data_IF_671239231028
#
_entry.id   IF_671239231028
#
_cell.length_a   1.000
_cell.length_b   1.000
_cell.length_c   1.000
_cell.angle_alpha   90.00
_cell.angle_beta   90.00
_cell.angle_gamma   90.00
#
_symmetry.space_group_name_H-M   'P 1'
#
loop_
_entity.id
_entity.type
_entity.pdbx_description
1 polymer ?
#
# COMPACT_ATOMS: atom_id res chain seq x y z
N UNK A 1 -96.41 23.31 4.36
CA UNK A 1 -96.17 21.79 4.21
C UNK A 1 -95.23 21.24 4.18
N UNK A 2 -95.43 19.88 4.81
CA UNK A 2 -94.22 18.95 5.17
C UNK A 2 -93.05 18.95 4.35
N UNK A 3 -92.41 18.97 4.55
CA UNK A 3 -91.43 17.45 5.56
C UNK A 3 -91.51 16.43 4.53
N UNK A 4 -89.70 15.32 4.14
CA UNK A 4 -89.72 14.44 4.43
C UNK A 4 -87.99 14.41 4.33
N UNK A 5 -87.47 13.96 5.11
CA UNK A 5 -86.18 13.17 4.97
C UNK A 5 -85.86 12.26 4.35
N UNK A 6 -84.41 12.00 4.09
CA UNK A 6 -83.86 10.79 3.92
C UNK A 6 -82.19 11.22 3.83
N UNK A 7 -82.32 10.34 4.56
CA UNK A 7 -80.59 10.19 4.62
C UNK A 7 -79.47 9.34 4.20
N UNK A 8 -78.00 9.45 3.47
CA UNK A 8 -77.66 8.47 2.92
C UNK A 8 -76.11 8.93 2.58
N UNK A 9 -75.32 8.91 3.55
CA UNK A 9 -73.76 8.06 3.37
C UNK A 9 -72.86 8.83 2.48
N UNK A 10 -71.74 9.29 3.67
CA UNK A 10 -70.66 9.93 3.36
C UNK A 10 -70.06 8.92 2.61
N UNK A 11 -69.04 8.72 1.29
CA UNK A 11 -68.02 8.10 0.74
C UNK A 11 -66.99 9.27 0.29
N UNK A 12 -66.04 9.81 1.24
CA UNK A 12 -64.84 10.26 1.50
C UNK A 12 -63.66 8.82 0.64
N UNK A 13 -63.51 8.90 -1.05
CA UNK A 13 -62.73 8.34 -2.00
C UNK A 13 -61.00 9.43 -1.56
N UNK A 14 -60.87 8.82 -0.43
CA UNK A 14 -59.17 9.28 -0.89
C UNK A 14 -58.79 8.44 -1.69
N UNK A 15 -58.04 8.76 -3.23
CA UNK A 15 -56.71 7.94 -3.25
C UNK A 15 -55.93 8.35 -2.93
N UNK A 16 -55.31 7.41 -1.62
CA UNK A 16 -54.52 7.20 -0.71
C UNK A 16 -52.97 6.56 -1.74
N UNK A 17 -52.24 7.86 -2.21
CA UNK A 17 -51.11 6.73 -3.11
C UNK A 17 -50.86 6.24 -2.75
N UNK A 18 -50.89 4.49 -2.61
CA UNK A 18 -49.70 3.91 -1.45
C UNK A 18 -48.36 3.69 -2.47
N UNK A 19 -47.58 4.52 -2.01
CA UNK A 19 -46.17 4.50 -2.19
C UNK A 19 -45.94 3.27 -1.67
N UNK A 20 -45.44 1.78 -2.14
CA UNK A 20 -44.88 1.15 -1.60
C UNK A 20 -43.23 1.64 -0.75
N UNK A 21 -43.21 1.27 0.37
CA UNK A 21 -41.49 1.09 0.74
C UNK A 21 -40.69 0.46 -0.07
N UNK A 22 -40.26 1.17 -1.22
CA UNK A 22 -38.74 0.95 -1.79
C UNK A 22 -38.05 1.04 -0.18
N UNK A 23 -38.04 0.06 0.59
CA UNK A 23 -36.51 -0.55 1.36
C UNK A 23 -35.98 -0.16 0.26
N UNK A 24 -35.01 0.78 -0.16
CA UNK A 24 -33.36 1.15 -0.30
C UNK A 24 -32.90 0.23 0.59
N UNK A 25 -32.92 -1.00 0.41
CA UNK A 25 -31.12 -1.69 1.28
C UNK A 25 -30.50 -0.54 0.65
N UNK A 26 -29.81 0.06 1.35
CA UNK A 26 -29.22 1.17 1.27
C UNK A 26 -27.37 -0.08 1.25
N UNK A 27 -27.43 -0.55 -0.05
CA UNK A 27 -25.98 -1.46 -0.02
C UNK A 27 -25.15 -0.66 0.05
N UNK A 28 -24.37 -1.17 1.16
CA UNK A 28 -23.72 -0.27 1.67
C UNK A 28 -21.97 -0.96 1.42
N UNK A 29 -22.02 -2.06 0.56
CA UNK A 29 -21.62 -3.33 -0.18
C UNK A 29 -21.06 -2.61 -1.50
N UNK A 30 -19.36 -2.95 -1.80
CA UNK A 30 -18.89 -2.07 -2.44
C UNK A 30 -19.29 -2.47 -3.76
N UNK A 31 -20.03 -1.74 -4.37
CA UNK A 31 -20.50 -2.32 -6.36
C UNK A 31 -19.22 -1.89 -7.58
N UNK A 32 -19.10 -2.50 -8.28
CA UNK A 32 -18.18 -2.43 -9.22
C UNK A 32 -18.61 -1.55 -9.85
N UNK A 33 -17.28 -0.72 -10.41
CA UNK A 33 -16.91 0.65 -11.19
C UNK A 33 -17.48 1.31 -10.24
N UNK A 34 -18.03 1.71 -9.26
CA UNK A 34 -18.12 3.21 -8.10
C UNK A 34 -17.01 3.39 -7.67
N UNK A 35 -16.80 4.77 -7.26
CA UNK A 35 -16.01 5.53 -6.90
C UNK A 35 -16.54 6.00 -5.72
N UNK A 36 -15.38 5.46 -4.62
CA UNK A 36 -14.91 5.50 -3.40
C UNK A 36 -14.34 7.06 -2.74
N UNK A 37 -14.22 7.54 -1.87
CA UNK A 37 -13.52 8.03 -1.35
C UNK A 37 -13.03 8.05 0.08
N UNK A 38 -12.13 7.87 0.66
CA UNK A 38 -11.45 7.43 1.81
C UNK A 38 -10.13 7.66 2.20
N UNK A 39 -9.52 6.73 3.34
CA UNK A 39 -8.30 6.77 3.79
C UNK A 39 -7.27 5.30 3.65
N UNK A 40 -6.03 5.23 3.15
CA UNK A 40 -5.51 4.10 3.32
C UNK A 40 -4.55 3.91 4.73
N UNK A 41 -4.56 3.34 4.87
CA UNK A 41 -3.41 3.11 6.73
C UNK A 41 -2.85 1.52 6.31
N UNK A 42 -1.76 1.35 6.75
CA UNK A 42 -0.90 -0.04 7.00
C UNK A 42 -1.91 -1.01 7.65
N UNK A 43 -1.62 -2.26 7.43
CA UNK A 43 -2.28 -3.22 7.44
C UNK A 43 -1.22 -4.19 8.36
N UNK A 44 -1.38 -4.24 9.59
CA UNK A 44 -1.12 -4.51 10.64
C UNK A 44 -0.97 -5.83 10.91
N UNK A 45 -2.26 -6.59 10.53
CA UNK A 45 -1.98 -8.52 10.15
C UNK A 45 -1.47 -9.31 10.31
N UNK A 46 -0.86 -10.22 10.67
CA UNK A 46 0.21 -11.12 10.73
C UNK A 46 -1.10 -12.52 9.87
N UNK A 47 -1.98 -12.41 10.81
CA UNK A 47 -3.02 -13.18 10.74
C UNK A 47 -3.20 -14.17 9.23
N UNK A 48 -3.13 -14.75 8.73
CA UNK A 48 -2.96 -15.48 7.62
C UNK A 48 -4.43 -15.83 7.05
N UNK A 49 -5.36 -15.99 7.77
CA UNK A 49 -7.17 -16.18 7.99
C UNK A 49 -7.93 -14.91 7.92
N UNK A 50 -8.15 -14.35 6.96
CA UNK A 50 -8.83 -12.78 7.03
C UNK A 50 -10.29 -13.90 6.58
N UNK A 51 -11.30 -12.59 6.85
CA UNK A 51 -12.45 -13.08 6.04
C UNK A 51 -13.05 -13.51 5.33
N UNK A 52 -11.84 -13.49 3.86
CA UNK A 52 -12.26 -14.26 2.89
C UNK A 52 -11.30 -15.96 2.80
N UNK A 53 -11.68 -16.88 3.10
CA UNK A 53 -10.68 -17.69 3.56
C UNK A 53 -10.71 -18.83 2.19
N UNK A 54 -11.34 -18.62 1.42
CA UNK A 54 -11.09 -19.06 -0.19
C UNK A 54 -9.73 -18.29 -0.71
N UNK A 55 -9.47 -16.97 -0.47
CA UNK A 55 -8.55 -16.16 -1.15
C UNK A 55 -7.38 -16.95 -0.65
N UNK A 56 -6.40 -17.48 -1.06
CA UNK A 56 -4.36 -17.70 -0.86
C UNK A 56 -4.20 -16.40 -0.91
N UNK A 57 -2.93 -15.94 -0.42
CA UNK A 57 -2.28 -14.74 -0.61
C UNK A 57 -0.54 -15.12 0.67
N UNK A 58 0.26 -14.09 -0.25
CA UNK A 58 1.62 -13.56 0.87
C UNK A 58 1.31 -12.79 1.57
N UNK A 59 2.39 -12.51 2.88
CA UNK A 59 3.06 -10.88 3.18
C UNK A 59 3.50 -10.08 1.89
N UNK A 60 3.80 -10.41 1.02
CA UNK A 60 4.71 -10.20 -0.29
C UNK A 60 3.56 -10.08 -1.13
N UNK A 61 2.40 -10.19 -1.02
CA UNK A 61 1.62 -9.86 -1.99
C UNK A 61 0.63 -8.59 -1.81
N UNK A 62 0.32 -7.49 -2.77
CA UNK A 62 -0.16 -6.52 -2.66
C UNK A 62 -1.69 -6.90 -2.15
N UNK A 63 -2.44 -6.64 -1.30
CA UNK A 63 -3.35 -7.09 -0.77
C UNK A 63 -3.82 -5.74 0.10
N UNK A 64 -5.37 -5.80 0.28
CA UNK A 64 -6.30 -5.07 0.78
C UNK A 64 -7.15 -5.49 2.14
N UNK A 65 -7.56 -5.06 3.07
CA UNK A 65 -9.05 -5.59 4.21
C UNK A 65 -9.62 -4.28 3.56
N UNK A 66 -10.92 -4.41 3.74
CA UNK A 66 -11.68 -3.29 3.09
C UNK A 66 -12.78 -3.39 4.57
N UNK A 67 -13.11 -1.79 4.99
CA UNK A 67 -13.87 -1.70 5.93
C UNK A 67 -15.03 -2.90 5.95
N UNK A 68 -15.71 -2.39 7.00
CA UNK A 68 -16.97 -3.08 7.46
C UNK A 68 -18.39 -2.87 6.51
N UNK A 69 -18.16 -1.33 5.98
CA UNK A 69 -19.60 -1.10 5.42
C UNK A 69 -19.42 -1.53 3.85
N UNK A 70 -18.54 -1.39 3.22
CA UNK A 70 -18.17 -1.96 1.51
C UNK A 70 -17.66 -3.33 1.86
N UNK A 71 -17.29 -4.44 2.42
CA UNK A 71 -17.06 -5.32 2.85
C UNK A 71 -18.31 -6.36 2.45
N UNK A 72 -19.29 -5.93 3.65
CA UNK A 72 -20.74 -6.42 3.62
C UNK A 72 -20.41 -7.42 4.58
N UNK A 73 -20.99 -8.82 4.04
CA UNK A 73 -21.42 -9.86 5.27
C UNK A 73 -20.09 -10.80 5.52
N UNK A 74 -19.66 -10.59 6.31
CA UNK A 74 -18.75 -11.45 7.14
C UNK A 74 -18.85 -13.24 6.83
N UNK A 75 -20.42 -13.39 7.49
CA UNK A 75 -20.93 -14.85 7.16
C UNK A 75 -21.12 -15.65 6.65
N UNK A 76 -21.01 -15.36 4.86
CA UNK A 76 -21.93 -16.17 4.01
C UNK A 76 -20.49 -15.97 2.89
N UNK A 77 -19.21 -15.65 3.12
CA UNK A 77 -18.13 -14.92 2.21
C UNK A 77 -18.66 -13.82 1.53
N UNK A 78 -17.79 -12.98 2.09
CA UNK A 78 -18.55 -11.74 1.25
C UNK A 78 -18.05 -12.00 -0.75
N UNK A 79 -19.04 -11.16 -1.21
CA UNK A 79 -19.00 -10.77 -2.79
C UNK A 79 -17.88 -10.25 -3.16
N UNK A 80 -16.90 -9.31 -2.55
CA UNK A 80 -15.70 -8.99 -2.49
C UNK A 80 -14.93 -10.05 -2.38
N UNK A 81 -14.79 -10.49 -1.73
CA UNK A 81 -13.56 -11.66 -1.47
C UNK A 81 -13.04 -12.03 -2.74
N UNK A 82 -11.13 -11.87 -2.94
CA UNK A 82 -11.22 -12.20 -4.51
C UNK A 82 -11.08 -11.25 -4.95
N UNK A 83 -12.01 -10.28 -5.39
CA UNK A 83 -11.93 -9.14 -6.14
C UNK A 83 -10.85 -8.00 -6.30
N UNK A 84 -10.43 -7.28 -6.78
CA UNK A 84 -9.57 -5.78 -7.08
C UNK A 84 -10.01 -4.24 -6.31
N UNK A 85 -9.29 -3.96 -5.78
CA UNK A 85 -9.36 -2.74 -5.85
C UNK A 85 -8.39 -1.70 -6.68
N UNK A 86 -9.06 -0.86 -7.83
CA UNK A 86 -8.20 0.24 -8.30
C UNK A 86 -8.23 1.06 -7.11
N UNK A 87 -6.65 1.24 -6.54
CA UNK A 87 -6.55 2.71 -5.75
C UNK A 87 -5.42 3.73 -6.18
N UNK A 88 -5.72 4.94 -6.46
CA UNK A 88 -4.90 5.92 -6.69
C UNK A 88 -4.89 7.33 -4.75
N UNK A 89 -3.70 7.96 -5.08
CA UNK A 89 -3.38 8.98 -3.99
C UNK A 89 -4.80 9.84 -4.57
N UNK A 90 -5.16 10.32 -3.65
CA UNK A 90 -6.07 11.25 -3.37
C UNK A 90 -5.75 12.58 -4.06
N UNK A 91 -4.52 12.91 -4.02
CA UNK A 91 -3.27 14.25 -4.44
C UNK A 91 -2.89 13.93 -5.64
N UNK A 92 -2.67 12.83 -6.19
CA UNK A 92 -2.30 12.17 -7.54
C UNK A 92 -2.98 11.17 -8.04
N UNK A 93 -3.95 11.68 -8.64
CA UNK A 93 -4.65 10.54 -8.95
C UNK A 93 -4.02 9.81 -10.69
N UNK A 94 -2.85 10.59 -11.31
CA UNK A 94 -2.56 10.14 -12.33
C UNK A 94 -2.14 8.70 -12.63
N UNK A 95 -1.63 8.31 -11.15
CA UNK A 95 -0.79 6.77 -10.66
C UNK A 95 -1.93 6.04 -10.59
N UNK A 96 -2.24 4.92 -10.74
CA UNK A 96 -3.18 3.94 -9.51
C UNK A 96 -2.43 2.63 -9.20
N UNK A 97 -2.88 1.70 -8.09
CA UNK A 97 -2.52 0.52 -7.89
C UNK A 97 -3.17 -0.66 -7.94
N UNK A 98 -3.14 -1.62 -8.33
CA UNK A 98 -4.62 -2.90 -7.67
C UNK A 98 -4.15 -3.70 -6.68
N UNK A 99 -5.12 -3.99 -6.02
CA UNK A 99 -4.94 -4.54 -4.84
C UNK A 99 -6.14 -5.45 -4.55
N UNK A 100 -5.35 -7.12 -4.26
CA UNK A 100 -6.72 -7.89 -3.91
C UNK A 100 -7.31 -8.16 -2.36
N UNK A 101 -8.45 -8.04 -2.68
CA UNK A 101 -9.18 -7.90 -1.29
C UNK A 101 -9.28 -9.14 -0.52
N UNK A 102 -8.65 -9.45 0.57
CA UNK A 102 -8.19 -10.69 1.21
C UNK A 102 -8.70 -10.84 2.78
N UNK A 103 -9.36 -9.38 2.89
CA UNK A 103 -9.46 -9.41 4.18
C UNK A 103 -10.55 -8.04 4.98
N UNK A 104 -11.65 -8.08 5.92
CA UNK A 104 -12.20 -7.47 6.49
C UNK A 104 -11.33 -6.25 7.50
N UNK A 105 -11.57 -5.53 7.49
CA UNK A 105 -10.95 -4.52 8.36
C UNK A 105 -11.94 -4.17 9.31
N UNK A 106 -12.21 -4.83 10.37
CA UNK A 106 -13.38 -4.75 11.35
C UNK A 106 -12.92 -2.68 11.93
N UNK A 107 -12.19 -2.63 11.91
CA UNK A 107 -12.44 -1.36 12.90
C UNK A 107 -11.72 0.10 12.07
N UNK A 108 -12.02 -0.38 10.65
CA UNK A 108 -11.85 1.04 9.70
C UNK A 108 -13.26 1.57 9.43
N UNK A 109 -13.56 3.13 9.53
CA UNK A 109 -14.22 3.87 8.93
C UNK A 109 -14.79 3.66 7.31
N UNK A 110 -15.42 4.12 7.59
CA UNK A 110 -16.69 3.68 6.03
C UNK A 110 -15.19 4.60 4.71
N UNK A 111 -15.19 3.67 3.48
CA UNK A 111 -14.67 3.78 2.68
C UNK A 111 -12.90 3.63 3.12
N UNK A 112 -12.60 3.18 4.04
CA UNK A 112 -11.20 3.08 4.34
C UNK A 112 -10.56 2.05 4.00
N UNK A 113 -9.78 2.10 3.47
CA UNK A 113 -8.71 0.69 3.57
C UNK A 113 -7.71 0.39 3.97
N UNK A 114 -7.40 -0.90 4.73
CA UNK A 114 -5.81 -1.32 5.11
C UNK A 114 -5.17 -2.28 4.12
N UNK A 115 -3.91 -1.74 3.52
CA UNK A 115 -3.26 -2.14 2.49
C UNK A 115 -1.92 -2.57 3.35
N UNK A 116 -1.51 -3.98 2.66
CA UNK A 116 -0.47 -4.89 3.33
C UNK A 116 0.92 -3.97 3.26
N UNK A 117 1.71 -3.98 4.15
CA UNK A 117 2.96 -3.28 4.29
C UNK A 117 4.33 -2.86 3.00
N UNK A 118 3.84 -3.66 2.00
CA UNK A 118 4.22 -3.56 0.55
C UNK A 118 3.59 -2.68 0.10
N UNK A 119 2.09 -3.64 0.09
CA UNK A 119 1.15 -1.89 -0.85
C UNK A 119 1.53 -0.69 -0.60
N UNK A 120 1.54 -0.13 1.09
CA UNK A 120 1.16 0.89 1.35
C UNK A 120 2.33 1.63 0.98
N UNK A 121 3.75 1.09 1.32
CA UNK A 121 5.14 1.33 1.05
C UNK A 121 5.54 1.80 -0.43
N UNK A 122 4.31 1.70 -1.34
CA UNK A 122 4.13 1.95 -3.02
C UNK A 122 3.82 3.52 -2.82
N UNK A 123 2.87 3.59 -1.76
CA UNK A 123 1.59 4.45 -1.76
C UNK A 123 1.92 5.94 -1.43
N UNK A 124 2.56 5.60 -0.35
CA UNK A 124 2.97 6.95 0.69
C UNK A 124 4.29 6.81 2.10
N UNK A 125 4.42 7.43 2.23
CA UNK A 125 5.83 7.69 3.43
C UNK A 125 5.20 8.56 4.95
N UNK A 126 3.45 8.25 4.50
CA UNK A 126 2.94 8.88 6.07
C UNK A 126 2.32 7.20 6.77
N UNK A 127 1.84 7.19 7.88
CA UNK A 127 0.97 5.98 8.18
C UNK A 127 -0.60 6.15 7.52
N UNK A 128 -0.93 7.01 7.42
CA UNK A 128 -2.19 7.19 6.52
C UNK A 128 -2.06 7.96 5.42
N UNK A 129 -2.81 7.54 4.20
CA UNK A 129 -2.68 8.48 2.61
C UNK A 129 -4.38 8.98 2.58
N UNK A 130 -4.80 9.95 1.94
CA UNK A 130 -6.25 9.94 1.46
C UNK A 130 -6.25 9.21 0.22
N UNK A 131 -7.15 8.42 -0.02
CA UNK A 131 -7.46 7.68 -1.28
C UNK A 131 -8.55 8.26 -2.06
N UNK A 132 -8.74 7.73 -3.23
CA UNK A 132 -9.93 7.18 -4.14
C UNK A 132 -9.76 5.85 -4.71
N UNK A 133 -10.73 5.15 -4.47
CA UNK A 133 -10.90 3.63 -5.07
C UNK A 133 -11.65 3.32 -5.58
N UNK A 134 -12.23 2.37 -6.45
CA UNK A 134 -13.42 1.53 -7.44
C UNK A 134 -12.50 0.12 -7.18
N UNK A 135 -13.74 -0.95 -6.91
CA UNK A 135 -13.70 -1.77 -7.02
C UNK A 135 -13.81 -2.71 -8.33
N UNK A 136 -13.00 -3.38 -8.72
CA UNK A 136 -12.98 -4.03 -9.92
C UNK A 136 -13.08 -5.59 -10.43
N UNK A 137 -13.43 -5.93 -11.09
CA UNK A 137 -13.41 -7.73 -11.30
C UNK A 137 -12.23 -8.53 -11.89
N UNK A 138 -11.54 -7.81 -12.17
CA UNK A 138 -10.11 -8.49 -12.68
C UNK A 138 -8.82 -7.77 -13.01
N UNK A 139 -7.55 -8.40 -12.31
CA UNK A 139 -6.34 -7.45 -12.28
C UNK A 139 -6.30 -6.58 -13.92
N UNK A 140 -6.32 -7.59 -14.71
CA UNK A 140 -6.38 -6.89 -16.38
C UNK A 140 -7.12 -5.34 -16.75
N UNK A 141 -7.42 -4.64 -15.75
CA UNK A 141 -7.68 -3.32 -16.05
C UNK A 141 -6.47 -2.26 -15.72
N UNK A 142 -5.26 -2.91 -15.69
CA UNK A 142 -3.83 -2.14 -15.94
C UNK A 142 -3.76 -1.19 -16.40
N UNK A 143 -3.33 0.17 -16.35
CA UNK A 143 -2.84 1.38 -17.08
C UNK A 143 -1.78 0.51 -18.02
N UNK A 144 -1.25 0.67 -19.20
CA UNK A 144 -0.33 0.73 -19.99
C UNK A 144 0.48 0.64 -19.59
N UNK A 145 1.14 1.31 -18.38
CA UNK A 145 2.89 1.72 -17.79
C UNK A 145 3.14 0.19 -17.29
N UNK A 146 2.87 -1.12 -16.77
CA UNK A 146 3.14 -1.88 -15.76
C UNK A 146 3.40 -3.50 -16.63
N UNK A 147 3.38 -3.82 -17.66
CA UNK A 147 3.51 -5.65 -17.91
C UNK A 147 5.07 -5.73 -17.42
N UNK A 148 5.52 -6.44 -16.51
CA UNK A 148 5.80 -7.98 -16.19
C UNK A 148 5.78 -8.30 -14.40
N UNK A 149 5.33 -8.87 -14.34
CA UNK A 149 5.40 -10.17 -13.29
C UNK A 149 6.93 -10.66 -13.26
N UNK A 150 7.91 -11.13 -13.01
CA UNK A 150 8.61 -11.82 -12.60
C UNK A 150 8.34 -13.34 -12.13
N UNK A 151 8.00 -14.03 -12.83
CA UNK A 151 8.20 -15.26 -12.43
C UNK A 151 9.10 -15.85 -12.33
N UNK A 152 9.11 -16.50 -10.87
CA UNK A 152 9.58 -17.06 -10.18
C UNK A 152 10.62 -18.55 -10.76
N UNK A 153 11.86 -18.30 -11.11
CA UNK A 153 12.39 -19.08 -11.63
C UNK A 153 12.95 -20.27 -9.96
N UNK A 154 12.93 -21.09 -9.69
CA UNK A 154 13.04 -22.02 -8.82
C UNK A 154 14.64 -21.83 -8.24
N UNK A 155 14.54 -21.54 -6.99
CA UNK A 155 15.50 -21.49 -6.05
C UNK A 155 16.08 -22.46 -6.03
N UNK A 156 17.64 -22.26 -6.09
CA UNK A 156 18.95 -23.25 -5.83
C UNK A 156 19.15 -23.42 -4.68
N UNK A 157 19.34 -25.18 -4.01
CA UNK A 157 19.42 -25.64 -2.56
C UNK A 157 19.87 -24.26 -1.89
N UNK A 158 19.76 -24.24 -0.57
CA UNK A 158 21.11 -23.64 0.58
C UNK A 158 20.65 -24.80 1.53
N UNK A 159 21.99 -25.49 1.68
CA UNK A 159 22.40 -26.18 3.06
C UNK A 159 22.05 -26.14 4.27
N UNK A 160 21.81 -26.38 4.97
CA UNK A 160 21.80 -26.53 6.65
C UNK A 160 23.41 -26.71 7.00
N UNK A 161 23.75 -25.53 7.42
CA UNK A 161 24.63 -25.85 8.54
C UNK A 161 24.89 -24.79 10.09
N UNK A 162 24.52 -25.55 11.28
CA UNK A 162 23.96 -24.55 12.13
C UNK A 162 25.82 -23.95 12.68
N UNK A 163 26.14 -23.02 13.42
CA UNK A 163 26.81 -22.35 14.16
C UNK A 163 27.17 -21.33 14.53
N UNK A 164 27.10 -20.66 15.92
CA UNK A 164 27.64 -19.59 16.62
C UNK A 164 27.63 -17.80 15.95
N UNK A 165 27.22 -16.66 17.05
CA UNK A 165 26.93 -15.75 16.31
C UNK A 165 28.43 -15.08 16.34
N UNK A 166 29.27 -14.73 15.32
CA UNK A 166 30.54 -14.05 15.25
C UNK A 166 29.69 -12.46 14.74
N UNK A 167 29.81 -11.72 15.54
CA UNK A 167 29.87 -10.39 15.23
C UNK A 167 30.09 -9.84 13.78
N UNK A 168 30.29 -10.52 12.64
CA UNK A 168 30.25 -10.02 11.38
C UNK A 168 30.09 -9.16 10.63
N UNK A 169 29.84 -7.85 11.01
CA UNK A 169 29.35 -6.41 9.78
C UNK A 169 29.15 -6.65 9.10
N UNK A 170 27.56 -7.54 8.07
CA UNK A 170 27.89 -8.00 6.88
C UNK A 170 27.88 -6.57 5.97
N UNK A 171 28.63 -7.10 4.81
CA UNK A 171 29.02 -6.18 4.18
C UNK A 171 27.59 -6.29 2.64
N UNK A 172 27.55 -5.49 2.05
CA UNK A 172 26.45 -5.62 0.52
C UNK A 172 26.52 -4.91 -0.42
N UNK A 173 26.70 -5.52 -1.59
CA UNK A 173 26.45 -4.96 -2.68
C UNK A 173 25.60 -4.70 -3.67
N UNK A 174 25.30 -3.65 -4.35
CA UNK A 174 24.29 -3.58 -5.04
C UNK A 174 24.13 -2.01 -5.81
N UNK A 175 23.36 -1.90 -6.76
CA UNK A 175 23.07 -0.65 -7.41
C UNK A 175 23.17 1.08 -6.99
N UNK A 176 23.24 1.72 -6.62
CA UNK A 176 23.41 2.85 -6.31
C UNK A 176 22.88 4.32 -7.51
N UNK A 177 21.71 4.70 -7.45
CA UNK A 177 20.80 5.70 -7.82
C UNK A 177 21.30 6.93 -6.88
N UNK A 178 20.38 8.23 -7.38
CA UNK A 178 19.79 9.25 -6.85
C UNK A 178 18.16 9.64 -6.49
N UNK A 179 18.45 10.28 -5.47
CA UNK A 179 16.56 10.67 -5.76
C UNK A 179 16.55 12.60 -5.36
N UNK A 180 15.49 13.42 -5.70
CA UNK A 180 15.01 14.57 -5.29
C UNK A 180 14.29 15.09 -4.52
N UNK A 181 13.43 13.60 -3.99
CA UNK A 181 12.51 14.61 -2.45
C UNK A 181 13.05 14.84 -1.29
N UNK A 182 11.87 15.55 -0.86
CA UNK A 182 12.54 16.63 0.74
C UNK A 182 11.93 15.81 1.37
N UNK A 183 11.35 14.21 1.67
CA UNK A 183 10.63 14.33 3.19
C UNK A 183 10.36 12.66 2.36
N UNK A 184 10.63 11.79 3.35
CA UNK A 184 10.91 9.77 3.21
C UNK A 184 9.79 9.42 4.21
N UNK A 185 9.81 8.11 3.99
CA UNK A 185 9.31 7.33 5.17
C UNK A 185 9.48 7.10 6.76
N UNK A 186 10.40 7.77 6.64
CA UNK A 186 10.87 8.42 8.51
C UNK A 186 10.52 9.59 9.01
N UNK A 187 9.44 10.31 8.50
CA UNK A 187 8.82 11.02 9.03
C UNK A 187 10.00 11.98 9.60
N UNK A 188 10.61 12.36 8.86
CA UNK A 188 11.93 13.86 9.31
C UNK A 188 12.34 14.50 7.75
N UNK A 189 12.03 15.50 8.03
CA UNK A 189 12.33 16.28 6.57
C UNK A 189 13.86 16.21 6.37
N UNK A 190 14.38 16.70 4.75
CA UNK A 190 15.51 16.95 4.98
C UNK A 190 15.92 17.22 3.58
N UNK A 191 17.59 17.93 3.59
CA UNK A 191 17.98 18.41 2.04
C UNK A 191 18.63 17.14 1.42
N UNK A 192 18.43 17.41 -0.13
CA UNK A 192 19.39 16.65 -1.11
C UNK A 192 20.95 17.36 -0.73
N UNK A 193 21.72 18.35 0.06
CA UNK A 193 22.72 18.60 0.86
C UNK A 193 22.93 17.51 1.67
N UNK A 194 22.05 16.77 2.05
CA UNK A 194 22.39 16.20 3.50
C UNK A 194 22.87 15.07 2.96
N UNK A 195 23.72 14.33 4.03
CA UNK A 195 24.36 12.55 3.77
C UNK A 195 23.44 11.82 3.99
N UNK A 196 22.50 11.66 3.13
CA UNK A 196 21.53 10.73 3.49
C UNK A 196 20.62 9.80 2.09
N UNK A 197 20.42 8.55 2.51
CA UNK A 197 20.00 7.64 1.98
C UNK A 197 18.83 6.70 1.69
N UNK A 198 18.07 6.17 0.68
CA UNK A 198 16.86 6.09 0.48
C UNK A 198 17.40 4.44 1.03
N UNK A 199 17.11 3.71 1.74
CA UNK A 199 17.07 2.36 2.13
C UNK A 199 16.02 1.13 1.24
N UNK A 200 16.62 -0.10 0.62
CA UNK A 200 15.66 -1.03 -0.21
C UNK A 200 14.99 -1.47 0.82
N UNK A 201 13.74 -1.62 0.62
CA UNK A 201 12.06 -2.38 1.52
C UNK A 201 12.91 -3.24 1.84
N UNK A 202 13.37 -4.43 1.69
CA UNK A 202 13.91 -5.72 2.10
C UNK A 202 14.82 -5.20 3.17
N UNK A 203 15.81 -4.47 3.29
CA UNK A 203 16.69 -3.95 4.33
C UNK A 203 16.25 -3.42 5.15
N UNK A 204 14.87 -2.30 5.04
CA UNK A 204 14.84 -1.42 6.22
C UNK A 204 13.91 -2.00 7.16
N UNK A 205 13.44 -2.98 6.98
CA UNK A 205 12.75 -3.94 8.02
C UNK A 205 11.27 -3.20 8.39
N UNK A 206 11.22 -3.21 9.30
CA UNK A 206 9.32 -2.43 9.78
C UNK A 206 9.14 -1.05 8.48
N UNK A 207 8.40 -0.52 8.54
CA UNK A 207 8.24 0.72 7.35
C UNK A 207 8.49 2.12 8.89
N UNK A 208 7.87 2.18 10.24
CA UNK A 208 7.48 2.92 11.05
C UNK A 208 8.43 2.07 12.43
N UNK A 209 8.65 3.00 13.37
CA UNK A 209 8.74 2.76 14.70
C UNK A 209 9.23 1.52 15.05
N UNK A 210 9.40 0.75 16.16
CA UNK A 210 10.93 -0.23 16.59
C UNK A 210 10.97 -1.23 15.51
N UNK A 211 11.89 -1.79 15.07
CA UNK A 211 12.36 -2.94 13.89
C UNK A 211 12.68 -2.02 12.54
N UNK A 212 12.00 -0.91 12.43
CA UNK A 212 12.66 -0.15 10.96
C UNK A 212 13.78 0.30 11.23
N UNK A 213 14.61 1.07 10.26
CA UNK A 213 16.34 1.30 9.88
C UNK A 213 16.05 2.78 9.73
N UNK A 214 14.89 3.42 10.01
CA UNK A 214 15.03 4.97 10.39
C UNK A 214 15.91 5.36 10.99
N UNK A 215 16.95 6.52 10.51
CA UNK A 215 18.18 6.79 11.56
C UNK A 215 19.57 6.37 10.91
N UNK A 216 19.01 5.12 10.94
CA UNK A 216 20.02 4.19 10.76
C UNK A 216 21.72 4.40 10.00
N UNK A 217 22.72 4.31 10.07
CA UNK A 217 23.66 4.87 9.47
C UNK A 217 24.51 3.85 8.63
N UNK A 218 24.67 4.02 7.34
CA UNK A 218 25.50 2.77 6.36
C UNK A 218 26.73 3.63 6.29
N UNK A 219 27.79 2.96 5.79
CA UNK A 219 29.27 3.19 5.21
C UNK A 219 29.20 2.91 4.22
N UNK A 220 29.37 3.73 3.32
CA UNK A 220 29.27 3.22 1.52
C UNK A 220 30.04 3.41 0.96
N UNK A 221 30.96 2.67 -0.27
CA UNK A 221 31.86 3.38 -1.14
C UNK A 221 31.15 2.64 -2.74
N UNK A 222 31.76 3.04 -3.40
CA UNK A 222 31.39 2.97 -4.84
C UNK A 222 32.72 2.39 -5.84
N UNK A 223 32.56 1.53 -6.96
CA UNK A 223 33.35 0.95 -7.15
C UNK A 223 34.11 1.86 -8.38
N UNK A 224 35.36 2.19 -8.30
CA UNK A 224 36.35 3.30 -9.29
C UNK A 224 36.17 4.36 -8.23
N UNK A 225 35.64 4.72 -7.38
CA UNK A 225 35.85 5.89 -6.49
C UNK A 225 36.87 5.42 -5.28
N UNK A 226 37.73 6.06 -4.62
CA UNK A 226 38.44 5.97 -3.57
C UNK A 226 37.84 7.04 -2.55
N UNK A 227 36.85 7.18 -2.53
CA UNK A 227 35.95 8.04 -1.66
C UNK A 227 34.97 6.40 -0.79
N UNK A 228 34.77 7.27 0.75
CA UNK A 228 33.99 5.98 1.15
C UNK A 228 33.10 7.39 2.41
N UNK A 229 32.14 7.24 2.32
CA UNK A 229 30.82 8.31 2.97
C UNK A 229 30.29 7.53 4.12
N UNK A 230 29.62 8.14 5.29
CA UNK A 230 28.24 7.81 6.12
C UNK A 230 27.18 8.20 5.78
N UNK A 231 26.01 7.55 5.31
CA UNK A 231 24.86 8.76 5.37
C UNK A 231 24.20 7.72 6.05
N UNK A 232 23.11 8.46 6.70
CA UNK A 232 21.74 8.20 7.14
C UNK A 232 20.68 7.73 6.25
N UNK A 233 19.88 6.74 6.95
CA UNK A 233 18.36 6.30 6.47
C UNK A 233 17.69 7.06 7.04
N UNK A 234 16.83 7.30 5.80
CA UNK A 234 15.78 9.31 5.84
C UNK A 234 14.49 7.91 5.48
N UNK A 235 14.49 7.37 4.40
CA UNK A 235 13.62 6.66 3.33
C UNK A 235 13.89 5.21 3.34
N UNK A 236 12.67 4.93 2.63
CA UNK A 236 12.10 3.75 1.70
C UNK A 236 12.26 3.92 0.32
N UNK A 237 13.43 2.79 -0.44
CA UNK A 237 13.65 2.98 -1.71
C UNK A 237 12.57 1.59 -1.82
N UNK A 238 11.36 1.72 -2.72
CA UNK A 238 10.47 1.11 -2.66
C UNK A 238 11.23 -0.55 -4.10
N UNK A 239 10.77 -1.62 -3.59
CA UNK A 239 11.51 -2.78 -4.45
C UNK A 239 11.13 -2.47 -5.67
N UNK A 240 9.96 -2.40 -6.41
CA UNK A 240 9.98 -1.62 -7.72
C UNK A 240 11.34 -1.23 -8.48
N UNK A 241 11.55 0.13 -7.48
CA UNK A 241 12.76 0.20 -8.20
C UNK A 241 14.63 0.14 -6.86
N UNK A 242 14.63 -0.46 -5.88
CA UNK A 242 16.09 -0.66 -5.14
C UNK A 242 14.95 -2.45 -4.85
N UNK A 243 16.21 -3.28 -5.63
CA UNK A 243 16.05 -5.06 -4.79
C UNK A 243 17.03 -4.61 -3.90
N UNK A 244 16.87 -6.05 -2.86
CA UNK A 244 18.38 -5.94 -2.01
C UNK A 244 19.52 -6.29 -2.09
N UNK A 245 20.28 -4.98 -1.20
CA UNK A 245 21.51 -3.84 -1.64
C UNK A 245 21.73 -2.41 -2.70
N UNK A 246 20.57 -2.81 -3.11
CA UNK A 246 20.52 -1.30 -3.67
C UNK A 246 20.16 -0.44 -2.55
N UNK A 247 20.28 0.56 -3.08
CA UNK A 247 20.45 2.14 -2.72
C UNK A 247 20.16 3.54 -3.39
N UNK A 248 19.22 4.30 -3.20
CA UNK A 248 19.24 5.71 -3.53
C UNK A 248 19.94 6.58 -2.52
N UNK A 249 21.01 6.90 -3.14
CA UNK A 249 21.26 8.36 -2.57
C UNK A 249 20.76 9.90 -2.81
N UNK A 250 21.41 10.67 -1.75
CA UNK A 250 21.05 11.80 -1.52
C UNK A 250 21.99 12.02 -2.98
N UNK A 251 21.45 13.46 -3.46
CA UNK A 251 22.62 14.22 -4.57
C UNK A 251 23.93 14.32 -4.23
N UNK A 252 23.63 14.98 -2.64
CA UNK A 252 25.38 15.58 -2.00
C UNK A 252 26.12 14.04 -1.56
N UNK A 253 25.21 12.89 -0.87
CA UNK A 253 26.39 12.02 -0.96
C UNK A 253 26.39 11.05 -2.66
N UNK A 254 26.13 10.56 -3.51
CA UNK A 254 26.08 11.01 -5.04
C UNK A 254 27.42 10.83 -5.32
N UNK A 255 27.41 12.84 -5.29
CA UNK A 255 28.44 13.62 -5.55
C UNK A 255 29.79 13.50 -5.20
N UNK A 256 29.91 12.65 -3.94
CA UNK A 256 31.43 12.35 -3.46
C UNK A 256 31.81 11.05 -4.40
N UNK A 257 31.27 10.07 -4.95
CA UNK A 257 31.94 9.14 -5.98
C UNK A 257 31.80 9.44 -7.60
N UNK A 258 30.80 10.29 -8.23
CA UNK A 258 30.80 10.81 -9.45
C UNK A 258 29.70 12.21 -9.39
N UNK A 259 29.78 12.59 -10.76
CA UNK A 259 28.84 13.59 -11.59
C UNK A 259 27.76 12.80 -11.69
N UNK A 260 26.96 13.63 -11.17
CA UNK A 260 24.66 13.10 -11.52
C UNK A 260 24.78 12.31 -12.71
N UNK A 261 25.16 13.23 -13.68
CA UNK A 261 25.16 12.11 -15.04
C UNK A 261 25.52 10.79 -15.19
N UNK A 262 26.47 10.64 -14.29
CA UNK A 262 26.77 8.82 -14.34
C UNK A 262 25.43 8.36 -14.03
N UNK A 263 24.80 8.79 -13.27
CA UNK A 263 23.42 8.16 -13.05
C UNK A 263 23.50 6.72 -11.98
N UNK A 264 23.91 5.96 -12.37
CA UNK A 264 24.01 4.58 -11.66
C UNK A 264 25.96 4.58 -11.18
N UNK A 265 25.60 3.75 -9.79
CA UNK A 265 26.98 3.36 -9.31
C UNK A 265 26.73 1.99 -8.77
N UNK A 266 28.02 1.55 -8.80
CA UNK A 266 28.18 0.16 -7.72
C UNK A 266 28.63 -0.08 -6.58
N UNK A 267 27.71 -0.39 -5.85
CA UNK A 267 27.98 0.40 -4.52
C UNK A 267 28.26 -0.78 -3.75
N UNK A 268 29.34 -0.72 -2.45
CA UNK A 268 29.69 -1.53 -1.75
C UNK A 268 29.05 -0.84 -0.25
N UNK A 269 28.37 -1.61 0.73
CA UNK A 269 28.19 -0.75 2.25
C UNK A 269 28.22 -1.90 2.82
N UNK A 270 27.69 -1.00 4.47
CA UNK A 270 27.59 -2.03 5.71
C UNK A 270 26.61 -0.81 6.88
N UNK A 271 25.73 -1.48 7.40
CA UNK A 271 25.37 -0.23 8.22
C UNK A 271 26.81 -0.85 9.60
N UNK A 272 26.94 1.23 10.08
CA UNK A 272 27.81 1.37 11.12
C UNK A 272 27.21 1.91 12.69
#
# INVERSE_FOLDING_TARGET
MASFFSLAIMASSLLGAMSAPVTRVDSQVATLNTQYSGFATLYKDDSIRGACPEVEYTNEELVVAMNSAQFGNVKSNSTVCGKFVKVNRADDPSESFIYKVVDLCKDCDKNSLRLSESAIREFTNSEQVAIEWMLIENETEQDPKNVTKPTKKPAAKSGKEDTEAKNTKSTYHGRGTWFSDTMGSCSEGFSQDDMIVALNEAQMGKMWGSGSKCGAKIRVSAKGSSASVVVRVVDTCPHRYCSFGQLDLSQAAFKKFAPMSKGVLELEWSFV
#
